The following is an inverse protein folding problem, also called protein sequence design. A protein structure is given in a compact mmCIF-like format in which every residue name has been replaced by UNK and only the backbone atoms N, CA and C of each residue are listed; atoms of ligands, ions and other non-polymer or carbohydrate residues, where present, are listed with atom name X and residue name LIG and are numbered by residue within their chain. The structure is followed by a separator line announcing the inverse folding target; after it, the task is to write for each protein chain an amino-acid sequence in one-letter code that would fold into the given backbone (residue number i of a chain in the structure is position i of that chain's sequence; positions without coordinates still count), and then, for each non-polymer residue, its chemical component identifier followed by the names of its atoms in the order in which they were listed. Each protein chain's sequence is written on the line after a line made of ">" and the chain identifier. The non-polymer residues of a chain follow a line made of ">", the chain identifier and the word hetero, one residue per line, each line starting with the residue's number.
data_IF_112745155182
#
_entry.id   IF_112745155182
#
_cell.length_a   1.000
_cell.length_b   1.000
_cell.length_c   1.000
_cell.angle_alpha   90.00
_cell.angle_beta   90.00
_cell.angle_gamma   90.00
#
_symmetry.space_group_name_H-M   'P 1'
#
loop_
_entity.id
_entity.type
_entity.pdbx_description
1 polymer ?
#
# COMPACT_ATOMS: atom_id res chain seq x y z
N UNK A 1 -78.09 4.49 6.06
CA UNK A 1 -76.99 4.34 6.75
C UNK A 1 -75.82 3.36 6.31
N UNK A 2 -74.66 4.54 6.07
CA UNK A 2 -73.56 3.76 5.86
C UNK A 2 -72.20 4.10 5.66
N UNK A 3 -72.75 4.50 7.37
CA UNK A 3 -70.74 5.31 7.60
C UNK A 3 -70.02 4.64 8.71
N UNK A 4 -70.34 3.18 9.25
CA UNK A 4 -69.87 3.03 10.29
C UNK A 4 -68.65 1.86 10.09
N UNK A 5 -68.49 1.40 8.38
CA UNK A 5 -67.38 0.34 8.43
C UNK A 5 -65.96 1.26 8.11
N UNK A 6 -66.48 2.60 7.76
CA UNK A 6 -64.58 3.04 6.94
C UNK A 6 -64.15 3.76 8.05
N UNK A 7 -64.94 3.82 9.21
CA UNK A 7 -64.07 4.26 10.60
C UNK A 7 -63.28 3.00 11.35
N UNK A 8 -63.63 2.26 11.15
CA UNK A 8 -63.55 1.02 12.10
C UNK A 8 -61.91 0.71 11.08
N UNK A 9 -62.09 0.64 9.80
CA UNK A 9 -61.15 0.20 8.80
C UNK A 9 -60.10 1.28 8.83
N UNK A 10 -60.05 2.30 9.23
CA UNK A 10 -59.43 3.60 9.05
C UNK A 10 -58.56 3.77 10.55
N UNK A 11 -59.37 2.99 11.72
CA UNK A 11 -58.78 3.11 13.22
C UNK A 11 -57.81 2.09 13.68
N UNK A 12 -57.47 0.78 12.28
CA UNK A 12 -57.54 -0.70 12.39
C UNK A 12 -56.12 -0.05 11.53
N UNK A 13 -56.02 0.66 10.77
CA UNK A 13 -54.72 0.76 9.71
C UNK A 13 -53.81 1.79 10.60
N UNK A 14 -54.37 2.96 11.37
CA UNK A 14 -53.74 4.00 12.28
C UNK A 14 -52.97 3.27 13.07
N UNK A 15 -53.27 1.95 13.79
CA UNK A 15 -52.90 1.26 14.96
C UNK A 15 -51.85 0.53 14.15
N UNK A 16 -51.73 -0.14 13.38
CA UNK A 16 -50.64 -1.07 12.39
C UNK A 16 -49.61 0.18 12.47
N UNK A 17 -49.98 1.22 11.66
CA UNK A 17 -48.66 1.91 11.17
C UNK A 17 -48.00 2.51 12.86
N UNK A 18 -48.68 3.05 14.13
CA UNK A 18 -47.96 3.12 14.91
C UNK A 18 -47.45 1.88 15.67
N UNK A 19 -47.80 0.68 15.91
CA UNK A 19 -46.86 -0.64 15.73
C UNK A 19 -45.73 -1.15 14.93
N UNK A 20 -46.14 -0.68 13.47
CA UNK A 20 -44.77 -0.64 12.71
C UNK A 20 -43.79 0.01 13.17
N UNK A 21 -44.16 1.84 13.39
CA UNK A 21 -43.17 2.85 13.87
C UNK A 21 -42.42 2.39 15.30
N UNK A 22 -43.23 1.78 16.31
CA UNK A 22 -42.71 1.19 17.63
C UNK A 22 -41.72 0.02 17.32
N UNK A 23 -42.13 -0.69 16.40
CA UNK A 23 -41.32 -1.78 16.17
C UNK A 23 -39.56 -1.40 14.97
N UNK A 24 -40.28 -0.38 15.13
CA UNK A 24 -38.67 0.00 13.24
C UNK A 24 -37.98 0.41 14.22
N UNK A 25 -38.58 1.48 15.82
CA UNK A 25 -37.01 1.82 16.51
C UNK A 25 -36.25 1.17 17.35
N UNK A 26 -37.19 0.08 17.55
CA UNK A 26 -36.76 -1.18 18.62
C UNK A 26 -35.20 -1.95 17.77
N UNK A 27 -35.82 -1.92 16.41
CA UNK A 27 -34.88 -2.57 15.70
C UNK A 27 -33.47 -2.04 14.97
N UNK A 28 -33.71 -0.72 15.03
CA UNK A 28 -32.76 0.45 14.75
C UNK A 28 -31.92 0.33 15.91
N UNK A 29 -32.32 0.35 17.45
CA UNK A 29 -31.68 0.40 18.53
C UNK A 29 -31.09 -0.76 18.85
N UNK A 30 -31.71 -1.68 18.44
CA UNK A 30 -31.03 -2.99 18.67
C UNK A 30 -29.87 -3.37 17.49
N UNK A 31 -29.96 -3.44 16.35
CA UNK A 31 -28.80 -2.98 15.51
C UNK A 31 -27.44 -2.07 15.64
N UNK A 32 -28.21 -0.81 16.70
CA UNK A 32 -27.01 -0.02 16.39
C UNK A 32 -26.39 -0.78 18.20
N UNK A 33 -26.82 -1.17 18.73
CA UNK A 33 -25.94 -1.73 19.94
C UNK A 33 -25.09 -2.43 20.00
N UNK A 34 -25.75 -3.67 19.16
CA UNK A 34 -24.94 -4.90 18.51
C UNK A 34 -23.93 -4.41 17.35
N UNK A 35 -24.09 -3.74 16.88
CA UNK A 35 -22.69 -2.94 16.06
C UNK A 35 -21.43 -2.24 17.39
N UNK A 36 -22.28 -1.58 17.76
CA UNK A 36 -21.61 -0.67 18.92
C UNK A 36 -20.51 -1.74 19.78
N UNK A 37 -21.23 -2.89 20.08
CA UNK A 37 -20.40 -3.91 20.77
C UNK A 37 -19.69 -4.85 19.84
N UNK A 38 -19.77 -4.98 18.23
CA UNK A 38 -18.87 -6.22 17.52
C UNK A 38 -17.51 -4.83 17.21
N UNK A 39 -17.95 -3.60 16.76
CA UNK A 39 -16.63 -2.75 16.90
C UNK A 39 -15.85 -2.48 17.69
N UNK A 40 -16.43 -2.84 19.51
CA UNK A 40 -15.54 -2.66 20.56
C UNK A 40 -14.76 -3.74 20.58
N UNK A 41 -15.48 -5.03 19.92
CA UNK A 41 -14.64 -6.22 20.38
C UNK A 41 -13.69 -6.58 19.30
N UNK A 42 -13.71 -6.36 18.02
CA UNK A 42 -12.78 -6.42 16.50
C UNK A 42 -11.79 -4.66 16.86
N UNK A 43 -12.40 -3.93 18.00
CA UNK A 43 -10.66 -2.91 17.82
C UNK A 43 -10.43 -3.12 19.39
N UNK A 44 -10.43 -3.93 20.26
CA UNK A 44 -10.10 -4.53 21.42
C UNK A 44 -9.31 -5.81 21.35
N UNK A 45 -9.90 -6.81 19.85
CA UNK A 45 -8.76 -7.61 19.27
C UNK A 45 -7.70 -7.30 18.14
N UNK A 46 -8.12 -6.13 17.60
CA UNK A 46 -6.65 -5.32 16.87
C UNK A 46 -5.63 -4.65 17.56
N UNK A 47 -6.17 -3.82 18.78
CA UNK A 47 -5.22 -3.64 19.78
C UNK A 47 -4.29 -4.78 20.76
N UNK A 48 -5.02 -5.90 20.96
CA UNK A 48 -4.58 -6.47 21.91
C UNK A 48 -3.24 -7.20 20.84
N UNK A 49 -3.78 -7.53 19.80
CA UNK A 49 -2.55 -8.29 18.43
C UNK A 49 -1.47 -7.00 18.27
N UNK A 50 -1.97 -6.01 18.12
CA UNK A 50 -0.70 -4.76 17.57
C UNK A 50 -0.13 -4.65 19.01
N UNK A 51 -0.66 -4.62 20.54
CA UNK A 51 0.29 -4.72 21.62
C UNK A 51 1.23 -5.93 21.33
N UNK A 52 0.46 -6.93 21.20
CA UNK A 52 1.49 -8.37 21.02
C UNK A 52 2.36 -8.26 20.02
N UNK A 53 2.11 -7.97 19.31
CA UNK A 53 3.36 -8.17 17.87
C UNK A 53 4.61 -6.62 18.35
N UNK A 54 4.01 -5.49 18.86
CA UNK A 54 5.03 -4.57 19.61
C UNK A 54 6.11 -5.18 20.80
N UNK A 55 5.55 -6.27 21.19
CA UNK A 55 6.71 -6.91 22.19
C UNK A 55 7.58 -8.10 21.57
N UNK A 56 7.35 -8.33 20.39
CA UNK A 56 8.31 -9.13 20.15
C UNK A 56 8.96 -9.25 18.66
N UNK A 57 9.43 -8.03 18.13
CA UNK A 57 10.10 -7.87 16.98
C UNK A 57 10.81 -6.51 16.92
N UNK A 58 12.39 -6.73 17.30
CA UNK A 58 13.39 -5.85 17.05
C UNK A 58 13.22 -4.77 16.07
N UNK A 59 12.77 -3.95 16.65
CA UNK A 59 12.35 -2.71 15.66
C UNK A 59 13.92 -1.75 15.61
N UNK A 60 14.49 -1.37 14.79
CA UNK A 60 14.99 -0.09 14.75
C UNK A 60 14.07 1.06 14.86
N UNK A 61 15.17 1.55 16.26
CA UNK A 61 14.45 2.44 16.63
C UNK A 61 14.21 4.29 16.26
N UNK A 62 14.53 4.05 14.93
CA UNK A 62 14.77 5.37 14.26
C UNK A 62 13.38 5.71 13.88
N UNK A 63 12.29 4.98 13.39
CA UNK A 63 11.48 5.73 12.77
C UNK A 63 10.14 5.27 13.30
N UNK A 64 9.75 4.15 14.39
CA UNK A 64 9.21 3.51 15.43
C UNK A 64 8.04 3.25 14.57
N UNK A 65 8.23 3.00 13.34
CA UNK A 65 6.65 1.94 12.49
C UNK A 65 7.62 0.54 12.68
N UNK A 66 6.60 -0.35 12.05
CA UNK A 66 7.05 -2.48 12.64
C UNK A 66 7.69 -2.24 11.47
N UNK A 67 8.42 -2.99 10.73
CA UNK A 67 9.02 -4.26 10.19
C UNK A 67 7.98 -4.22 8.86
N UNK A 68 8.65 -4.00 7.47
CA UNK A 68 8.00 -4.68 6.42
C UNK A 68 7.79 -6.27 6.61
N UNK A 69 6.74 -6.88 6.05
CA UNK A 69 6.37 -8.65 6.01
C UNK A 69 6.12 -8.63 4.69
N UNK A 70 6.78 -9.76 3.97
CA UNK A 70 6.76 -10.75 2.91
C UNK A 70 6.02 -11.81 2.94
N UNK A 71 5.20 -11.96 2.33
CA UNK A 71 4.48 -13.05 1.80
C UNK A 71 5.55 -14.66 2.33
N UNK A 72 5.04 -15.65 2.84
CA UNK A 72 6.44 -16.43 3.52
C UNK A 72 6.56 -17.70 2.27
N UNK A 73 6.73 -17.11 0.81
CA UNK A 73 6.76 -17.92 -0.15
C UNK A 73 7.55 -17.51 -1.24
N UNK A 74 7.77 -16.25 -1.65
CA UNK A 74 7.73 -16.34 -3.55
C UNK A 74 9.10 -15.08 -2.78
N UNK A 75 10.12 -15.29 -3.49
CA UNK A 75 11.36 -14.28 -3.64
C UNK A 75 11.50 -14.45 -4.77
N UNK A 76 11.96 -12.75 -5.45
CA UNK A 76 12.07 -13.04 -6.84
C UNK A 76 13.66 -12.93 -7.37
N UNK A 77 14.23 -13.87 -8.05
CA UNK A 77 15.19 -14.26 -8.56
C UNK A 77 15.86 -12.66 -8.95
N UNK A 78 17.31 -12.90 -8.52
CA UNK A 78 18.21 -11.95 -9.01
C UNK A 78 18.34 -11.75 -10.69
N UNK A 79 18.43 -10.19 -10.29
CA UNK A 79 18.62 -9.73 -11.74
C UNK A 79 19.63 -10.24 -12.73
N UNK A 80 19.87 -11.28 -13.54
CA UNK A 80 20.73 -12.10 -14.29
C UNK A 80 21.72 -10.86 -14.89
N UNK A 81 22.82 -10.99 -14.64
CA UNK A 81 23.45 -10.27 -15.76
C UNK A 81 23.99 -9.75 -17.17
N UNK A 82 23.22 -11.06 -17.60
CA UNK A 82 23.22 -11.16 -19.29
C UNK A 82 22.14 -12.64 -18.96
N UNK A 83 20.99 -12.47 -20.65
CA UNK A 83 20.43 -13.22 -20.60
C UNK A 83 19.00 -12.38 -20.35
N UNK A 84 17.35 -13.31 -20.92
CA UNK A 84 16.31 -13.30 -20.02
C UNK A 84 16.35 -13.16 -18.38
N UNK A 85 15.55 -12.59 -17.95
CA UNK A 85 14.96 -12.02 -16.53
C UNK A 85 14.05 -12.86 -16.14
N UNK A 86 14.45 -13.83 -15.24
CA UNK A 86 13.30 -14.98 -15.06
C UNK A 86 12.17 -14.39 -14.06
N UNK A 87 12.14 -13.37 -13.63
CA UNK A 87 11.14 -12.46 -12.73
C UNK A 87 10.15 -12.01 -13.88
N UNK A 88 10.73 -11.56 -15.02
CA UNK A 88 9.46 -11.33 -16.06
C UNK A 88 8.49 -12.32 -15.91
N UNK A 89 6.76 -11.80 -16.22
CA UNK A 89 5.74 -12.61 -15.93
C UNK A 89 5.67 -13.58 -15.06
N UNK A 90 6.19 -13.57 -13.96
CA UNK A 90 6.08 -13.50 -12.62
C UNK A 90 5.33 -12.78 -11.35
N UNK A 91 4.33 -13.16 -10.86
CA UNK A 91 4.09 -12.40 -9.53
C UNK A 91 4.98 -11.72 -8.80
N UNK A 92 4.80 -10.71 -8.34
CA UNK A 92 5.71 -10.06 -7.48
C UNK A 92 5.31 -10.36 -5.99
N UNK A 93 5.91 -10.45 -5.06
CA UNK A 93 5.67 -11.07 -3.84
C UNK A 93 4.87 -9.58 -3.09
N UNK A 94 3.97 -10.32 -2.34
CA UNK A 94 2.80 -8.90 -1.54
C UNK A 94 4.03 -9.06 -0.37
N UNK A 95 4.51 -7.68 -0.28
CA UNK A 95 5.05 -6.98 1.04
C UNK A 95 3.71 -5.83 1.47
N UNK A 96 4.11 -6.06 2.95
CA UNK A 96 2.96 -4.76 3.72
C UNK A 96 4.00 -4.45 4.71
N UNK A 97 3.98 -2.47 4.52
CA UNK A 97 5.02 -1.89 5.37
C UNK A 97 4.47 -1.05 5.80
N UNK A 98 5.24 0.44 6.26
CA UNK A 98 4.48 1.21 6.72
C UNK A 98 5.24 2.49 6.23
N UNK A 99 4.19 3.62 5.66
CA UNK A 99 4.73 4.80 5.43
C UNK A 99 5.41 5.48 6.88
N UNK A 100 6.69 6.76 6.48
CA UNK A 100 6.94 7.20 7.62
C UNK A 100 6.21 7.91 8.92
N UNK A 101 4.66 8.16 8.32
CA UNK A 101 3.48 8.45 9.34
C UNK A 101 2.86 7.60 9.87
N UNK A 102 2.98 6.22 9.41
CA UNK A 102 2.43 4.74 10.13
C UNK A 102 1.45 4.92 9.36
N UNK A 103 0.91 5.20 8.38
CA UNK A 103 0.36 4.72 7.53
C UNK A 103 0.65 3.28 6.68
N UNK A 104 -0.42 2.36 6.58
CA UNK A 104 0.04 0.88 6.10
C UNK A 104 0.06 1.14 4.44
N UNK A 105 0.95 0.66 3.72
CA UNK A 105 1.53 0.54 1.90
C UNK A 105 1.59 -0.84 1.95
N UNK A 106 1.36 -0.93 0.87
CA UNK A 106 1.81 -2.64 0.34
C UNK A 106 2.06 -2.34 -1.00
N UNK A 107 3.11 -3.09 -1.67
CA UNK A 107 3.87 -3.45 -2.82
C UNK A 107 3.05 -4.70 -3.53
N UNK A 108 3.26 -5.05 -4.60
CA UNK A 108 2.84 -6.23 -4.79
C UNK A 108 1.13 -6.55 -4.94
N UNK A 109 0.88 -7.78 -5.67
CA UNK A 109 -0.14 -8.07 -5.60
C UNK A 109 -1.44 -7.45 -6.47
N UNK A 110 -2.27 -7.83 -6.44
CA UNK A 110 -3.47 -7.70 -7.60
C UNK A 110 -3.98 -6.12 -7.44
N UNK A 111 -4.27 -5.11 -7.87
CA UNK A 111 -4.45 -3.84 -7.57
C UNK A 111 -4.23 -2.94 -8.92
N UNK A 112 -3.65 -1.46 -8.53
CA UNK A 112 -3.15 -0.77 -9.25
C UNK A 112 -1.81 -1.06 -9.83
N UNK A 113 -1.48 -0.85 -11.05
CA UNK A 113 0.04 -1.07 -11.87
C UNK A 113 0.81 -0.54 -10.25
N UNK A 114 2.12 -0.50 -10.48
CA UNK A 114 3.36 0.32 -9.50
C UNK A 114 4.69 0.00 -10.28
N UNK A 115 5.44 1.01 -10.22
CA UNK A 115 6.54 1.55 -10.08
C UNK A 115 7.28 1.65 -9.17
N UNK A 116 8.23 0.38 -8.52
CA UNK A 116 8.94 0.17 -7.08
C UNK A 116 9.77 0.60 -7.42
N UNK A 117 10.44 1.54 -6.88
CA UNK A 117 11.94 1.82 -7.02
C UNK A 117 12.82 1.78 -5.62
N UNK A 118 13.72 0.43 -5.26
CA UNK A 118 14.12 0.58 -4.16
C UNK A 118 15.63 1.64 -3.82
N UNK A 119 15.82 2.03 -2.92
CA UNK A 119 16.57 3.45 -2.85
C UNK A 119 17.42 3.12 -1.12
N UNK A 120 18.92 3.72 -1.27
CA UNK A 120 18.99 4.03 -0.16
C UNK A 120 19.89 5.26 0.11
N UNK A 121 19.68 5.47 1.62
CA UNK A 121 19.68 7.23 1.35
C UNK A 121 21.26 7.52 1.17
N UNK A 122 21.96 7.14 0.98
CA UNK A 122 23.59 7.26 1.03
C UNK A 122 24.19 6.93 -0.02
N UNK A 123 23.48 5.97 -1.15
CA UNK A 123 23.54 5.74 -2.41
C UNK A 123 23.65 6.93 -3.23
N UNK A 124 25.04 7.28 -4.00
CA UNK A 124 24.68 8.61 -4.71
C UNK A 124 24.09 8.53 -6.07
N UNK A 125 23.91 7.35 -6.78
CA UNK A 125 23.13 7.06 -7.85
C UNK A 125 21.87 7.24 -7.07
N UNK A 126 21.29 7.00 -6.21
CA UNK A 126 19.84 7.14 -5.48
C UNK A 126 19.53 9.00 -5.52
N UNK A 127 20.89 9.46 -4.92
CA UNK A 127 20.79 10.56 -4.84
C UNK A 127 20.56 11.46 -6.09
N UNK A 128 21.31 11.68 -6.94
CA UNK A 128 21.43 11.48 -8.89
C UNK A 128 19.65 11.70 -9.46
N UNK A 129 19.47 10.89 -8.80
CA UNK A 129 17.93 9.91 -9.40
C UNK A 129 16.93 10.45 -9.00
N UNK A 130 16.76 10.45 -7.73
CA UNK A 130 15.45 11.12 -6.76
C UNK A 130 14.97 12.42 -7.68
N UNK A 131 15.63 13.25 -7.89
CA UNK A 131 15.39 14.52 -8.59
C UNK A 131 14.57 14.56 -10.17
N UNK A 132 15.82 13.79 -10.36
CA UNK A 132 15.11 13.38 -11.67
C UNK A 132 13.57 12.42 -12.01
N UNK A 133 13.27 12.14 -10.96
CA UNK A 133 11.96 11.52 -11.15
C UNK A 133 10.96 12.50 -10.95
N UNK A 134 10.52 13.48 -10.13
CA UNK A 134 10.30 14.80 -9.51
C UNK A 134 10.09 15.20 -11.39
N UNK A 135 10.58 15.72 -11.76
CA UNK A 135 11.04 15.94 -13.21
C UNK A 135 9.85 15.03 -14.09
N UNK A 136 10.79 14.10 -14.12
CA UNK A 136 9.87 12.90 -15.00
C UNK A 136 8.62 12.88 -14.58
N UNK A 137 7.92 12.81 -13.37
CA UNK A 137 6.24 12.89 -13.07
C UNK A 137 5.75 14.12 -13.61
N UNK A 138 6.50 15.28 -13.09
CA UNK A 138 5.74 16.69 -13.57
C UNK A 138 5.64 16.98 -15.25
N UNK A 139 6.74 15.93 -16.07
CA UNK A 139 6.55 16.28 -17.77
C UNK A 139 5.76 14.93 -17.84
N UNK A 140 4.87 14.32 -17.42
CA UNK A 140 3.71 13.47 -17.49
C UNK A 140 4.27 12.12 -18.08
N UNK A 141 5.55 11.64 -17.87
CA UNK A 141 6.27 10.54 -18.21
C UNK A 141 5.52 9.24 -17.23
N UNK A 142 5.14 9.63 -16.45
CA UNK A 142 4.38 8.59 -15.31
C UNK A 142 3.05 8.40 -15.86
N UNK A 143 2.85 6.90 -16.49
CA UNK A 143 1.50 6.33 -17.49
C UNK A 143 0.18 6.67 -16.36
N UNK A 144 -0.46 7.54 -16.73
CA UNK A 144 -2.45 7.01 -15.94
C UNK A 144 -2.50 5.88 -15.19
N UNK A 145 -2.91 6.13 -13.76
CA UNK A 145 -2.86 4.75 -13.35
C UNK A 145 -1.89 4.02 -13.11
N UNK A 146 -0.44 4.04 -13.17
CA UNK A 146 0.19 3.75 -12.25
C UNK A 146 0.76 4.34 -10.84
N UNK A 147 0.37 3.51 -10.13
CA UNK A 147 1.28 4.19 -8.36
C UNK A 147 2.79 4.10 -8.65
N UNK A 148 3.34 5.18 -8.22
CA UNK A 148 4.83 5.50 -7.95
C UNK A 148 5.26 5.01 -6.28
N UNK A 149 6.33 3.70 -5.82
CA UNK A 149 6.73 3.94 -4.64
C UNK A 149 8.23 4.09 -4.63
N UNK A 150 8.45 4.39 -3.50
CA UNK A 150 10.20 4.43 -3.16
C UNK A 150 9.71 3.03 -1.85
N UNK A 151 11.03 2.27 -2.36
CA UNK A 151 11.04 1.89 -0.70
C UNK A 151 12.73 2.09 -0.62
N UNK A 152 12.32 2.65 0.71
CA UNK A 152 13.46 3.04 1.73
C UNK A 152 14.47 2.50 2.64
N UNK A 153 14.96 1.37 1.98
CA UNK A 153 16.08 0.19 2.41
C UNK A 153 17.41 0.59 2.57
N UNK A 154 18.42 -0.47 3.11
CA UNK A 154 19.90 -0.64 3.28
C UNK A 154 19.98 0.51 4.53
N UNK A 155 18.84 0.66 5.34
CA UNK A 155 19.68 1.83 6.22
C UNK A 155 20.68 1.62 7.20
N UNK A 156 21.20 3.01 7.16
CA UNK A 156 22.51 2.98 8.00
C UNK A 156 22.85 4.22 8.51
N UNK A 157 22.91 4.19 10.25
CA UNK A 157 23.19 5.57 10.59
C UNK A 157 24.37 5.78 10.36
N UNK A 158 25.51 5.18 10.06
CA UNK A 158 26.75 5.88 10.07
C UNK A 158 26.97 6.76 9.05
N UNK A 159 25.77 6.99 8.14
CA UNK A 159 26.08 7.35 6.03
C UNK A 159 25.30 8.64 6.11
N UNK A 160 25.60 9.23 5.32
CA UNK A 160 25.08 10.18 5.04
C UNK A 160 23.73 10.56 4.68
N UNK A 161 22.79 11.41 4.58
CA UNK A 161 21.82 11.57 4.75
C UNK A 161 20.64 10.79 5.73
N UNK A 162 21.11 10.53 6.68
CA UNK A 162 20.80 9.92 7.92
C UNK A 162 19.74 11.25 9.55
N UNK A 163 18.37 10.84 9.18
CA UNK A 163 17.58 9.93 9.29
C UNK A 163 17.19 9.82 7.93
N UNK A 164 16.54 8.43 7.02
CA UNK A 164 16.77 8.49 5.65
C UNK A 164 15.30 8.91 5.01
N UNK A 165 14.07 8.98 6.02
CA UNK A 165 13.07 9.90 5.96
C UNK A 165 12.84 11.40 5.96
N UNK A 166 13.74 12.02 6.74
CA UNK A 166 14.06 13.45 6.68
C UNK A 166 14.49 13.68 6.00
N UNK A 167 15.49 12.67 4.66
CA UNK A 167 16.04 13.07 3.69
C UNK A 167 15.12 13.08 2.49
N UNK A 168 14.36 11.71 2.26
CA UNK A 168 13.58 11.82 1.09
C UNK A 168 12.56 12.69 0.99
N UNK A 169 12.22 12.77 2.16
CA UNK A 169 11.07 13.96 2.70
C UNK A 169 11.64 15.79 2.07
N UNK A 170 12.78 15.53 2.05
CA UNK A 170 13.95 16.32 1.31
C UNK A 170 13.91 17.05 -0.17
N UNK A 171 13.91 15.64 -0.97
CA UNK A 171 14.08 15.28 -2.36
C UNK A 171 12.53 15.67 -2.58
N UNK A 172 11.73 15.70 -1.87
CA UNK A 172 10.39 16.12 -2.92
C UNK A 172 9.88 14.88 -3.43
N UNK A 173 10.04 13.85 -3.08
CA UNK A 173 9.64 13.10 -4.08
C UNK A 173 7.96 12.59 -4.07
N UNK A 174 7.29 12.40 -5.16
CA UNK A 174 6.16 12.38 -5.17
C UNK A 174 5.10 11.45 -5.30
N UNK A 175 5.67 10.46 -5.00
CA UNK A 175 5.24 9.13 -4.80
C UNK A 175 4.80 8.52 -3.46
N UNK A 176 4.46 7.45 -3.43
CA UNK A 176 4.58 7.15 -1.40
C UNK A 176 5.76 6.80 -1.22
N UNK A 177 6.18 5.95 0.45
CA UNK A 177 7.24 5.48 0.84
C UNK A 177 7.08 4.81 1.90
N UNK A 178 7.64 3.36 1.58
CA UNK A 178 8.06 2.13 2.36
C UNK A 178 9.09 2.13 2.83
N UNK A 179 8.95 2.07 3.91
CA UNK A 179 10.42 2.05 5.17
C UNK A 179 10.41 0.32 5.59
N UNK A 180 11.28 0.36 4.72
CA UNK A 180 12.08 -1.20 4.90
C UNK A 180 13.38 -1.17 5.88
N UNK A 181 13.18 -0.76 7.02
CA UNK A 181 14.46 -0.77 7.90
C UNK A 181 15.65 -2.12 8.13
N UNK A 182 14.86 -3.14 7.94
CA UNK A 182 15.01 -4.54 8.02
C UNK A 182 16.01 -4.84 6.64
N UNK A 183 14.98 -4.47 5.30
CA UNK A 183 15.31 -5.25 4.36
C UNK A 183 14.71 -6.22 3.90
N UNK A 184 13.35 -6.45 4.47
CA UNK A 184 12.43 -7.64 4.34
C UNK A 184 11.69 -7.87 2.63
N UNK A 185 11.81 -6.04 2.51
CA UNK A 185 10.96 -5.84 1.36
C UNK A 185 11.95 -5.82 0.06
N UNK A 186 13.13 -5.40 0.65
CA UNK A 186 14.11 -5.75 -0.68
C UNK A 186 14.98 -7.10 -0.69
N UNK A 187 14.95 -7.59 0.06
CA UNK A 187 14.99 -9.42 0.17
C UNK A 187 14.38 -9.89 -0.66
N UNK A 188 12.46 -9.43 -0.60
CA UNK A 188 11.72 -10.60 -0.99
C UNK A 188 11.63 -10.07 -2.38
N UNK A 189 12.15 -8.85 -2.85
CA UNK A 189 11.98 -7.94 -4.01
C UNK A 189 13.47 -8.39 -4.86
N UNK A 190 13.85 -9.22 -4.41
CA UNK A 190 15.62 -9.40 -4.87
C UNK A 190 16.39 -8.54 -5.51
N UNK A 191 16.41 -7.88 -4.33
CA UNK A 191 17.27 -6.18 -4.51
C UNK A 191 18.82 -6.64 -4.65
N UNK A 192 19.48 -6.47 -6.03
CA UNK A 192 20.66 -7.02 -6.32
C UNK A 192 21.76 -5.37 -5.97
N UNK A 193 21.12 -4.28 -5.94
CA UNK A 193 21.55 -2.98 -6.05
C UNK A 193 20.94 -1.65 -5.98
N UNK A 194 21.26 -0.34 -5.59
CA UNK A 194 20.60 0.41 -5.31
C UNK A 194 20.94 1.16 -5.95
N UNK A 195 19.86 2.02 -7.37
CA UNK A 195 18.61 2.17 -7.09
C UNK A 195 18.76 0.92 -8.35
N UNK A 196 17.36 0.55 -7.56
CA UNK A 196 16.89 -0.94 -8.26
C UNK A 196 15.13 -0.29 -8.65
N UNK A 197 15.01 -0.61 -9.94
CA UNK A 197 13.00 -0.70 -10.41
C UNK A 197 12.72 -2.23 -10.48
N UNK A 198 11.36 -2.28 -10.27
CA UNK A 198 10.69 -2.78 -10.39
C UNK A 198 9.46 -2.52 -10.76
N UNK A 199 8.25 -2.92 -12.17
CA UNK A 199 7.52 -2.52 -12.46
C UNK A 199 6.51 -3.89 -12.67
N UNK A 200 5.67 -3.67 -11.81
CA UNK A 200 4.20 -4.44 -11.95
C UNK A 200 2.80 -4.00 -12.75
N UNK A 201 2.09 -5.10 -13.68
CA UNK A 201 0.91 -4.85 -14.09
C UNK A 201 -0.12 -5.08 -12.73
N UNK A 202 -1.20 -4.37 -13.43
CA UNK A 202 -2.66 -5.09 -12.43
C UNK A 202 -2.77 -6.33 -11.57
N UNK A 203 -1.97 -7.07 -12.21
CA UNK A 203 -1.97 -8.21 -11.51
C UNK A 203 -1.30 -9.07 -10.76
N UNK A 204 -0.32 -7.57 -10.76
CA UNK A 204 0.48 -8.12 -9.53
C UNK A 204 1.99 -8.48 -10.31
N UNK A 205 1.62 -9.01 -11.74
CA UNK A 205 2.74 -9.53 -12.40
C UNK A 205 4.11 -8.34 -12.95
N UNK A 206 5.34 -8.92 -12.56
CA UNK A 206 6.68 -8.31 -13.11
C UNK A 206 6.86 -7.71 -14.20
N UNK A 207 6.79 -6.63 -14.92
CA UNK A 207 6.64 -6.56 -16.16
C UNK A 207 8.09 -5.82 -16.87
N UNK A 208 8.70 -4.84 -15.95
CA UNK A 208 10.16 -4.25 -16.35
C UNK A 208 11.00 -4.68 -14.81
N UNK A 209 12.40 -4.90 -14.80
CA UNK A 209 13.02 -4.43 -13.48
C UNK A 209 14.62 -4.38 -14.30
N UNK A 210 14.97 -3.27 -13.54
CA UNK A 210 16.51 -2.62 -13.60
C UNK A 210 17.49 -2.33 -12.35
N UNK A 211 18.33 -2.70 -12.70
CA UNK A 211 19.04 -2.41 -11.87
C UNK A 211 20.55 -1.20 -11.60
N UNK A 212 20.58 -0.40 -10.92
CA UNK A 212 20.84 1.03 -11.41
C UNK A 212 20.32 2.30 -12.18
N UNK A 213 20.45 3.46 -12.01
CA UNK A 213 19.49 4.69 -12.49
C UNK A 213 19.50 4.16 -14.00
N UNK A 214 17.88 5.18 -14.30
CA UNK A 214 17.26 4.87 -15.25
C UNK A 214 17.41 6.12 -15.95
N UNK A 215 17.04 6.57 -17.38
CA UNK A 215 16.53 7.45 -17.64
C UNK A 215 14.81 7.56 -18.20
N UNK A 216 14.46 9.08 -18.22
CA UNK A 216 13.03 9.56 -18.33
C UNK A 216 12.78 8.33 -19.66
N UNK A 217 13.23 7.97 -20.55
CA UNK A 217 12.68 6.89 -22.02
C UNK A 217 12.10 5.67 -21.55
N UNK A 218 13.15 5.62 -20.61
CA UNK A 218 13.34 3.70 -19.47
C UNK A 218 12.09 3.88 -19.02
N UNK A 219 12.04 4.67 -18.11
CA UNK A 219 10.79 5.47 -17.12
C UNK A 219 9.65 5.12 -17.83
N UNK A 220 9.16 6.35 -18.97
CA UNK A 220 8.31 6.16 -19.73
C UNK A 220 7.67 4.68 -20.51
N UNK A 221 8.52 4.19 -21.27
CA UNK A 221 8.47 2.96 -21.40
C UNK A 221 8.10 1.74 -20.27
N UNK A 222 8.55 1.75 -19.28
CA UNK A 222 8.65 0.95 -17.95
C UNK A 222 7.30 0.87 -17.85
N UNK A 223 6.93 2.46 -16.86
CA UNK A 223 4.90 2.73 -16.59
C UNK A 223 4.06 2.65 -17.82
N UNK A 224 4.51 2.32 -19.27
CA UNK A 224 3.38 2.19 -19.97
C UNK A 224 3.09 0.66 -20.16
N UNK A 225 4.41 -0.26 -19.96
CA UNK A 225 4.41 -1.69 -19.74
C UNK A 225 3.45 -1.83 -18.51
N UNK A 226 3.42 -1.59 -17.79
CA UNK A 226 2.96 -1.19 -16.39
C UNK A 226 1.20 -1.04 -16.34
N UNK A 227 0.87 -0.27 -17.36
CA UNK A 227 -0.14 0.21 -17.22
C UNK A 227 -0.96 -0.66 -18.07
N UNK A 228 -0.46 -1.24 -18.98
CA UNK A 228 -1.00 -2.22 -19.70
C UNK A 228 -1.48 -1.74 -21.42
N UNK A 229 -2.60 -2.10 -21.56
CA UNK A 229 -2.60 -1.57 -22.91
C UNK A 229 -4.20 -0.90 -22.70
N UNK A 230 -4.29 0.34 -23.20
CA UNK A 230 -5.81 1.34 -22.48
C UNK A 230 -7.02 0.49 -23.09
N UNK A 231 -7.57 0.87 -22.52
CA UNK A 231 -8.94 0.17 -22.20
C UNK A 231 -9.77 0.80 -22.81
#
# INVERSE_FOLDING_TARGET
>A
MSTTSSKRERQKARRAERLAEEQAEERRAGMRNRLVTVIGAVVALAVVVGVGILLVQGSDASLGVPAATADDGSVLPDIPQAGADPAIGTEAPVVVGYEPDGTALAIGGEGAPQAVVFMAHWCPHCQEELPLIGDWVADGQLADGVQLVAVSTLHDPARPNWPPDEWLASEDFPGEVLVDSDGAAAEAWGLSGTPMWVFTDADGTVVARYSGQIDAERFAEATALAAGPAA
#
